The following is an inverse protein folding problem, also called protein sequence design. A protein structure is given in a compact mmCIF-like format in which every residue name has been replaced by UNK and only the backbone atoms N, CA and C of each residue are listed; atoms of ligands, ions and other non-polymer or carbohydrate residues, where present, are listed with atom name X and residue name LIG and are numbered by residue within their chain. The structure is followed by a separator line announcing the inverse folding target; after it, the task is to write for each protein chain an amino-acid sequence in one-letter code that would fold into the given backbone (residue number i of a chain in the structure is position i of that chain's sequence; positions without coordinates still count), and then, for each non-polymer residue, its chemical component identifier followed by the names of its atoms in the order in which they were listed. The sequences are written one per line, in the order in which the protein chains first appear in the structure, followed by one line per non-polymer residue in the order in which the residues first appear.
data_IF_113004994454
#
_entry.id   IF_113004994454
#
_cell.length_a   1.000
_cell.length_b   1.000
_cell.length_c   1.000
_cell.angle_alpha   90.00
_cell.angle_beta   90.00
_cell.angle_gamma   90.00
#
_symmetry.space_group_name_H-M   'P 1'
#
loop_
_entity.id
_entity.type
_entity.pdbx_description
1 polymer ?
#
# COMPACT_ATOMS: atom_id res chain seq x y z
N UNK A 1 4.29 49.39 13.79
CA UNK A 1 4.88 49.16 13.79
C UNK A 1 3.81 48.15 15.09
N UNK A 2 3.06 47.25 14.96
CA UNK A 2 3.13 45.58 14.84
C UNK A 2 2.62 45.36 14.19
N UNK A 3 1.98 44.78 12.79
CA UNK A 3 2.46 43.43 12.77
C UNK A 3 2.65 42.34 13.21
N UNK A 4 1.48 41.91 13.86
CA UNK A 4 0.61 41.22 14.35
C UNK A 4 0.38 39.32 13.07
N UNK A 5 1.69 39.12 12.11
CA UNK A 5 1.50 37.93 11.30
C UNK A 5 1.58 36.76 12.33
N UNK A 6 0.10 36.01 12.46
CA UNK A 6 -0.27 34.81 12.76
C UNK A 6 0.61 33.82 11.99
N UNK A 7 1.17 32.94 11.68
CA UNK A 7 1.79 31.91 11.01
C UNK A 7 0.70 30.69 10.82
N UNK A 8 0.65 30.25 9.61
CA UNK A 8 -0.92 29.81 8.81
C UNK A 8 -1.01 28.29 10.04
N UNK A 9 -2.16 28.09 10.45
CA UNK A 9 -2.73 26.48 10.45
C UNK A 9 -2.29 25.67 9.04
N UNK A 10 -0.96 24.57 9.61
CA UNK A 10 -0.71 23.86 8.77
C UNK A 10 -1.78 23.40 8.31
N UNK A 11 -2.15 23.20 7.02
CA UNK A 11 -3.18 22.36 6.54
C UNK A 11 -2.54 21.03 6.85
N UNK A 12 -3.28 20.52 8.04
CA UNK A 12 -2.80 18.95 8.39
C UNK A 12 -4.21 18.18 7.86
N UNK A 13 -3.73 17.78 6.65
CA UNK A 13 -4.58 16.37 6.07
C UNK A 13 -5.45 15.80 7.04
N UNK A 14 -6.80 16.04 7.03
CA UNK A 14 -7.31 14.62 7.56
C UNK A 14 -6.63 13.28 7.63
N UNK A 15 -6.69 12.08 8.63
CA UNK A 15 -6.12 10.72 8.00
C UNK A 15 -6.35 10.24 7.15
N UNK A 16 -7.32 10.01 6.76
CA UNK A 16 -7.63 9.74 5.41
C UNK A 16 -7.13 10.22 3.98
N UNK A 17 -6.83 11.31 4.01
CA UNK A 17 -6.50 12.19 2.93
C UNK A 17 -4.96 12.32 3.06
N UNK A 18 -4.50 12.04 4.05
CA UNK A 18 -2.84 12.21 4.21
C UNK A 18 -2.46 10.90 3.69
N UNK A 19 -2.98 9.61 4.03
CA UNK A 19 -2.63 8.31 3.59
C UNK A 19 -2.95 7.92 2.30
N UNK A 20 -3.99 8.72 1.84
CA UNK A 20 -4.05 8.56 -0.16
C UNK A 20 -2.91 9.60 -0.60
N UNK A 21 -2.68 10.54 -0.31
CA UNK A 21 -1.47 11.51 -0.68
C UNK A 21 -0.34 10.58 -0.64
N UNK A 22 0.23 10.19 0.37
CA UNK A 22 1.21 9.82 0.64
C UNK A 22 1.18 8.46 -0.15
N UNK A 23 0.25 7.84 -0.16
CA UNK A 23 0.41 6.29 -0.55
C UNK A 23 0.65 6.93 -2.34
N UNK A 24 0.10 8.08 -3.25
CA UNK A 24 -0.13 8.56 -4.48
C UNK A 24 1.07 8.51 -4.99
N UNK A 25 2.25 9.09 -3.86
CA UNK A 25 3.70 9.54 -3.89
C UNK A 25 4.49 8.51 -4.27
N UNK A 26 4.19 7.05 -3.08
CA UNK A 26 5.29 5.81 -3.62
C UNK A 26 4.99 4.79 -4.21
N UNK A 27 3.67 4.94 -3.96
CA UNK A 27 2.73 3.49 -4.90
C UNK A 27 3.57 2.89 -5.74
N UNK A 28 4.03 3.97 -7.23
CA UNK A 28 4.89 3.70 -8.56
C UNK A 28 6.18 3.06 -8.59
N UNK A 29 6.74 3.85 -7.52
CA UNK A 29 8.19 3.27 -7.26
C UNK A 29 8.55 2.06 -6.49
N UNK A 30 7.30 1.80 -4.99
CA UNK A 30 7.29 0.66 -4.64
C UNK A 30 7.33 -0.62 -5.46
N UNK A 31 5.81 -0.76 -5.99
CA UNK A 31 6.00 -1.39 -7.06
C UNK A 31 7.18 -2.25 -8.11
N UNK A 32 7.98 -1.00 -8.56
CA UNK A 32 8.76 -1.15 -9.66
C UNK A 32 9.62 -1.86 -8.76
N UNK A 33 10.31 -1.08 -7.71
CA UNK A 33 11.40 -1.65 -6.69
C UNK A 33 11.17 -2.95 -6.62
N UNK A 34 9.70 -3.71 -6.00
CA UNK A 34 9.90 -5.21 -5.48
C UNK A 34 9.98 -6.10 -6.93
N UNK A 35 9.34 -6.05 -8.04
CA UNK A 35 9.53 -6.36 -8.89
C UNK A 35 10.91 -6.84 -9.72
N UNK A 36 11.78 -5.28 -9.51
CA UNK A 36 13.00 -5.50 -10.21
C UNK A 36 14.26 -6.07 -8.69
N UNK A 37 13.25 -5.87 -7.71
CA UNK A 37 14.20 -6.85 -6.33
C UNK A 37 14.14 -7.98 -6.36
N UNK A 38 12.82 -8.73 -6.97
CA UNK A 38 12.36 -10.25 -6.96
C UNK A 38 13.14 -10.72 -8.03
N UNK A 39 13.27 -10.26 -9.20
CA UNK A 39 14.26 -10.54 -10.63
C UNK A 39 15.30 -10.85 -10.29
N UNK A 40 15.79 -9.65 -9.57
CA UNK A 40 17.61 -9.26 -9.46
C UNK A 40 17.63 -10.82 -8.78
N UNK A 41 16.88 -10.73 -7.90
CA UNK A 41 17.64 -12.07 -6.65
C UNK A 41 17.53 -13.33 -6.95
N UNK A 42 16.91 -13.02 -8.51
CA UNK A 42 17.12 -15.02 -9.02
C UNK A 42 18.36 -14.26 -10.63
N UNK A 43 18.83 -13.34 -10.56
CA UNK A 43 19.87 -12.98 -11.40
C UNK A 43 19.06 -12.75 -13.22
N UNK A 44 17.92 -12.76 -13.15
CA UNK A 44 17.22 -11.96 -14.18
C UNK A 44 17.08 -10.42 -14.19
N UNK A 45 17.49 -9.42 -14.70
CA UNK A 45 17.54 -8.22 -14.88
C UNK A 45 17.77 -7.65 -16.47
N UNK A 46 16.40 -8.24 -17.83
CA UNK A 46 16.66 -8.21 -18.74
C UNK A 46 16.04 -6.41 -19.19
N UNK A 47 16.02 -6.12 -20.46
CA UNK A 47 15.77 -4.84 -20.51
C UNK A 47 14.18 -4.96 -20.71
N UNK A 48 13.72 -5.81 -21.45
CA UNK A 48 12.56 -6.30 -21.50
C UNK A 48 11.62 -6.66 -20.34
N UNK A 49 12.42 -7.23 -19.17
CA UNK A 49 12.11 -7.50 -18.08
C UNK A 49 11.52 -5.70 -17.42
N UNK A 50 12.30 -4.99 -17.43
CA UNK A 50 12.11 -3.76 -16.78
C UNK A 50 11.04 -2.94 -17.57
N UNK A 51 10.99 -3.02 -18.88
CA UNK A 51 10.01 -1.95 -19.55
C UNK A 51 8.62 -2.91 -19.15
N UNK A 52 8.41 -4.12 -19.11
CA UNK A 52 7.14 -5.20 -18.83
C UNK A 52 6.94 -4.22 -17.21
N UNK A 53 7.91 -4.26 -16.34
CA UNK A 53 7.18 -4.12 -15.04
C UNK A 53 7.32 -2.65 -14.76
N UNK A 54 7.73 -1.95 -15.49
CA UNK A 54 7.62 -0.42 -15.46
C UNK A 54 5.99 0.11 -15.86
N UNK A 55 5.37 -0.69 -17.16
CA UNK A 55 4.56 -0.48 -17.56
C UNK A 55 3.38 -1.07 -16.75
N UNK A 56 3.82 -2.39 -16.24
CA UNK A 56 2.77 -2.83 -14.96
C UNK A 56 2.72 -1.93 -13.94
N UNK A 57 3.84 -1.27 -13.14
CA UNK A 57 3.36 -0.59 -12.37
C UNK A 57 2.72 0.53 -12.00
N UNK A 58 2.96 1.19 -13.69
CA UNK A 58 2.32 2.23 -13.52
C UNK A 58 0.62 1.31 -13.73
N UNK A 59 0.32 0.70 -14.67
CA UNK A 59 -1.22 0.48 -14.68
C UNK A 59 -1.74 -0.05 -12.89
N UNK A 60 -0.38 -1.05 -12.38
CA UNK A 60 -1.40 -1.27 -11.00
C UNK A 60 -1.49 -0.53 -10.17
N UNK A 61 -0.79 0.62 -10.11
CA UNK A 61 -0.52 1.89 -9.54
C UNK A 61 -2.00 2.57 -9.12
N UNK A 62 -2.15 2.49 -10.70
CA UNK A 62 -3.56 3.72 -11.28
C UNK A 62 -5.09 2.84 -10.44
N UNK A 63 -4.52 1.09 -10.98
CA UNK A 63 -5.80 0.92 -10.69
C UNK A 63 -5.69 0.46 -9.21
N UNK A 64 -4.72 0.50 -8.04
CA UNK A 64 -4.78 0.68 -6.90
C UNK A 64 -5.09 1.30 -5.79
N UNK A 65 -4.88 2.69 -6.44
CA UNK A 65 -4.74 3.75 -6.15
C UNK A 65 -6.23 4.21 -6.10
N UNK A 66 -6.81 3.80 -7.44
CA UNK A 66 -8.86 4.36 -7.52
C UNK A 66 -9.21 3.60 -6.66
N UNK A 67 -8.99 2.10 -6.33
CA UNK A 67 -9.93 1.36 -5.36
C UNK A 67 -9.74 1.72 -4.00
N UNK A 68 -8.02 2.40 -3.68
CA UNK A 68 -8.02 3.37 -2.08
C UNK A 68 -9.18 4.34 -1.98
N UNK A 69 -8.54 5.12 -3.03
CA UNK A 69 -9.67 6.53 -2.93
C UNK A 69 -11.41 6.29 -2.82
N UNK A 70 -11.82 5.20 -3.46
CA UNK A 70 -12.97 4.05 -3.22
C UNK A 70 -13.31 4.27 -1.90
N UNK A 71 -12.43 3.27 -1.27
CA UNK A 71 -12.43 2.35 -0.43
C UNK A 71 -12.55 3.92 1.07
N UNK A 72 -11.58 4.62 1.09
CA UNK A 72 -11.47 5.83 1.96
C UNK A 72 -12.43 6.88 1.72
N UNK A 73 -13.25 6.71 0.38
CA UNK A 73 -14.19 7.55 0.49
C UNK A 73 -16.05 6.98 1.20
N UNK A 74 -15.71 5.57 1.29
CA UNK A 74 -16.74 4.81 2.27
C UNK A 74 -16.70 5.42 3.65
N UNK A 75 -17.92 5.37 4.24
CA UNK A 75 -17.83 5.79 5.93
C UNK A 75 -17.18 4.73 6.24
N UNK A 76 -16.81 5.13 7.89
CA UNK A 76 -15.65 4.39 8.30
C UNK A 76 -16.01 2.81 8.99
N UNK A 77 -17.60 2.65 9.78
CA UNK A 77 -18.16 1.91 10.05
C UNK A 77 -18.38 0.41 8.58
N UNK A 78 -18.99 1.55 7.30
CA UNK A 78 -18.99 0.30 6.64
C UNK A 78 -17.84 -0.55 5.10
N UNK A 79 -16.73 0.39 5.91
CA UNK A 79 -15.39 -0.32 5.06
C UNK A 79 -15.29 -1.47 4.59
N UNK A 80 -15.13 -2.12 4.06
CA UNK A 80 -15.21 -4.07 3.41
C UNK A 80 -14.04 -4.49 4.13
N UNK A 81 -12.62 -3.66 3.66
CA UNK A 81 -11.58 -4.12 3.96
C UNK A 81 -10.72 -2.98 4.72
N UNK A 82 -9.09 -3.34 4.93
CA UNK A 82 -7.74 -2.46 5.61
C UNK A 82 -7.64 -2.04 4.34
N UNK A 83 -6.94 -0.69 4.49
CA UNK A 83 -6.25 -0.41 3.25
C UNK A 83 -5.04 -1.17 2.59
N UNK A 84 -4.37 -1.86 4.34
CA UNK A 84 -2.90 -2.35 3.42
C UNK A 84 -3.31 -3.76 2.91
N UNK A 85 -4.26 -4.50 3.04
CA UNK A 85 -5.07 -5.46 2.19
C UNK A 85 -5.11 -5.10 0.74
N UNK A 86 -5.36 -3.77 -0.07
CA UNK A 86 -5.27 -3.63 -1.11
C UNK A 86 -4.06 -3.72 -2.12
N UNK A 87 -2.62 -2.85 -1.28
CA UNK A 87 -1.58 -3.33 -1.20
C UNK A 87 -1.19 -4.72 -1.41
N UNK A 88 -1.66 -5.70 -0.62
CA UNK A 88 -1.44 -6.67 -0.65
C UNK A 88 -1.85 -7.74 -2.12
N UNK A 89 -3.03 -7.16 -2.54
CA UNK A 89 -3.71 -7.58 -3.45
C UNK A 89 -2.78 -7.07 -4.70
N UNK A 90 -2.39 -5.53 -4.82
CA UNK A 90 -1.57 -5.78 -6.10
C UNK A 90 -0.46 -6.06 -6.43
N UNK A 91 0.25 -6.79 -5.24
CA UNK A 91 1.12 -7.46 -5.70
C UNK A 91 1.17 -9.12 -6.38
N UNK A 92 -0.14 -9.09 -7.17
CA UNK A 92 -0.03 -10.17 -8.48
C UNK A 92 -0.22 -10.12 -9.80
N UNK A 93 -0.04 -8.20 -9.94
CA UNK A 93 0.50 -7.53 -10.95
C UNK A 93 1.86 -7.92 -11.35
N UNK A 94 2.79 -7.79 -10.02
CA UNK A 94 4.11 -7.69 -10.54
C UNK A 94 4.53 -9.30 -10.78
N UNK A 95 3.33 -10.32 -9.94
CA UNK A 95 4.11 -11.37 -9.95
C UNK A 95 3.61 -12.57 -11.30
N UNK A 96 2.42 -11.81 -11.98
CA UNK A 96 2.28 -12.38 -13.28
C UNK A 96 3.31 -11.83 -14.28
N UNK A 97 3.81 -10.49 -14.18
CA UNK A 97 5.22 -10.14 -14.83
C UNK A 97 6.09 -10.93 -14.78
N UNK A 98 6.92 -11.31 -13.74
CA UNK A 98 7.60 -11.90 -13.25
C UNK A 98 7.62 -13.76 -13.63
N UNK A 99 6.42 -14.13 -13.40
CA UNK A 99 6.10 -15.35 -14.20
C UNK A 99 5.81 -15.82 -15.80
N UNK A 100 5.60 -14.35 -16.10
CA UNK A 100 5.42 -14.25 -17.83
C UNK A 100 7.15 -14.15 -18.38
N UNK A 101 7.76 -13.87 -17.56
CA UNK A 101 9.25 -13.97 -17.68
C UNK A 101 10.27 -14.94 -17.52
N UNK A 102 9.42 -15.58 -17.08
CA UNK A 102 10.59 -17.15 -16.71
C UNK A 102 11.52 -17.02 -15.24
N UNK A 103 10.94 -15.70 -14.32
CA UNK A 103 11.99 -15.67 -13.00
C UNK A 103 11.05 -16.76 -11.95
N UNK A 104 12.46 -17.88 -11.96
CA UNK A 104 12.19 -18.73 -11.03
C UNK A 104 11.28 -18.15 -9.38
N UNK A 105 10.44 -19.09 -8.91
CA UNK A 105 9.96 -18.80 -7.43
C UNK A 105 11.06 -18.94 -6.38
N UNK A 106 10.91 -17.98 -5.39
CA UNK A 106 12.47 -18.56 -4.57
C UNK A 106 12.10 -19.48 -3.56
N UNK A 107 13.15 -20.11 -3.67
CA UNK A 107 13.00 -22.09 -2.53
C UNK A 107 13.02 -21.58 -1.50
N UNK A 108 13.06 -20.22 -1.02
CA UNK A 108 13.52 -19.70 0.60
C UNK A 108 12.71 -19.10 1.57
N UNK A 109 11.31 -19.10 0.42
CA UNK A 109 9.95 -18.52 1.38
C UNK A 109 9.50 -19.28 2.62
N UNK A 110 9.84 -20.78 2.48
CA UNK A 110 9.53 -21.48 3.69
C UNK A 110 8.14 -22.08 3.88
N UNK A 111 7.50 -23.24 4.60
CA UNK A 111 6.32 -23.83 4.66
C UNK A 111 5.43 -22.33 5.02
N UNK A 112 5.54 -21.85 6.10
CA UNK A 112 4.96 -21.29 6.58
C UNK A 112 4.83 -19.71 5.43
N UNK A 113 5.10 -19.44 4.60
CA UNK A 113 4.88 -18.32 3.66
C UNK A 113 4.01 -19.19 2.53
N UNK A 114 4.18 -20.08 2.42
CA UNK A 114 3.71 -20.67 1.39
C UNK A 114 1.97 -21.13 1.83
N UNK A 115 1.87 -21.29 2.92
CA UNK A 115 0.40 -21.59 3.56
C UNK A 115 -0.29 -20.50 4.08
N UNK A 116 0.14 -19.42 4.35
CA UNK A 116 -0.26 -17.95 4.91
C UNK A 116 -0.28 -17.29 3.77
N UNK A 117 0.10 -17.31 2.75
CA UNK A 117 0.30 -15.90 1.39
C UNK A 117 0.53 -17.07 0.06
N UNK A 118 -0.55 -18.25 0.03
CA UNK A 118 -0.66 -18.65 -1.04
C UNK A 118 -0.26 -17.54 -2.70
N UNK A 119 -1.09 -16.72 -2.58
CA UNK A 119 -1.09 -15.58 -3.54
C UNK A 119 0.14 -14.37 -3.95
N UNK A 120 0.97 -14.98 -2.97
CA UNK A 120 2.67 -13.91 -3.13
C UNK A 120 4.07 -15.11 -3.38
N UNK A 121 3.82 -15.84 -4.50
CA UNK A 121 4.82 -16.80 -4.76
C UNK A 121 5.93 -16.17 -4.74
N UNK A 122 6.17 -14.75 -4.50
CA UNK A 122 7.50 -13.81 -4.60
C UNK A 122 8.07 -13.42 -3.03
N UNK A 123 7.21 -13.55 -2.35
CA UNK A 123 7.40 -12.95 -1.00
C UNK A 123 7.72 -11.58 -0.93
N UNK A 124 6.93 -10.64 -1.97
CA UNK A 124 7.15 -9.56 -2.46
C UNK A 124 5.76 -8.68 -1.51
N UNK A 125 4.97 -9.27 -1.02
CA UNK A 125 3.75 -8.57 -0.52
C UNK A 125 4.44 -7.93 0.90
N UNK A 126 3.83 -6.70 1.05
CA UNK A 126 3.57 -5.99 2.64
C UNK A 126 2.96 -6.40 3.62
N UNK A 127 4.11 -7.18 4.96
CA UNK A 127 3.52 -7.15 5.98
C UNK A 127 3.23 -5.83 7.00
N UNK A 128 3.73 -4.92 6.30
CA UNK A 128 3.22 -3.48 7.19
C UNK A 128 3.40 -2.66 6.23
N UNK A 129 2.92 -1.26 6.69
CA UNK A 129 3.23 -0.24 5.67
C UNK A 129 4.10 0.17 5.29
N UNK A 130 5.29 0.07 6.38
CA UNK A 130 6.89 -0.06 6.24
C UNK A 130 7.35 -0.39 5.36
N UNK A 131 7.06 -1.68 4.88
CA UNK A 131 7.71 -2.62 3.50
C UNK A 131 7.01 -1.89 2.35
N UNK A 132 6.19 -1.29 1.94
CA UNK A 132 6.29 -0.33 1.07
C UNK A 132 6.90 0.53 0.97
N UNK A 133 6.62 1.93 1.81
CA UNK A 133 7.68 3.05 1.93
C UNK A 133 7.34 3.52 3.64
N UNK A 134 8.86 4.01 4.20
CA UNK A 134 8.80 4.43 5.45
C UNK A 134 7.98 5.98 5.33
N UNK A 135 7.67 6.36 4.61
CA UNK A 135 6.65 7.70 4.88
C UNK A 135 5.10 7.31 4.55
N UNK A 136 4.64 5.72 4.46
CA UNK A 136 3.49 5.49 4.72
C UNK A 136 2.96 4.80 6.17
N UNK A 137 4.50 4.70 6.90
CA UNK A 137 4.32 4.12 8.22
C UNK A 137 3.22 5.19 9.51
N UNK A 138 3.63 6.26 9.33
CA UNK A 138 3.25 7.12 10.52
C UNK A 138 1.91 7.69 9.50
N UNK A 139 0.95 7.46 8.42
CA UNK A 139 -0.10 7.89 7.79
C UNK A 139 -1.11 6.51 8.18
N UNK A 140 -0.64 5.28 8.00
CA UNK A 140 -1.48 4.66 7.85
C UNK A 140 -1.37 3.76 9.71
N UNK A 141 -0.84 4.43 10.60
CA UNK A 141 -1.03 4.24 11.45
C UNK A 141 -2.09 5.14 12.21
N UNK A 142 -2.00 6.44 11.86
CA UNK A 142 -2.82 7.64 11.87
C UNK A 142 -4.19 7.22 11.45
N UNK A 143 -4.02 6.80 10.32
CA UNK A 143 -6.05 6.40 9.93
C UNK A 143 -6.00 5.37 10.76
N UNK A 144 -5.35 4.28 11.11
CA UNK A 144 -5.77 3.11 11.36
C UNK A 144 -6.54 3.81 13.53
N UNK A 145 -5.90 4.73 13.88
CA UNK A 145 -6.12 5.16 15.08
C UNK A 145 -7.33 5.87 15.12
N UNK A 146 -7.35 6.89 13.71
CA UNK A 146 -8.46 7.68 13.75
C UNK A 146 -9.76 6.61 13.12
N UNK A 147 -9.81 5.83 12.14
CA UNK A 147 -10.53 5.04 12.49
C UNK A 147 -11.36 3.86 13.76
N UNK A 148 -10.40 3.88 14.96
CA UNK A 148 -10.79 3.44 15.77
C UNK A 148 -11.34 4.03 17.04
N UNK A 149 -11.10 5.67 16.40
CA UNK A 149 -11.74 6.45 17.68
C UNK A 149 -12.82 6.85 17.42
N UNK A 150 -13.38 6.92 15.56
CA UNK A 150 -14.46 7.26 15.06
C UNK A 150 -15.11 6.68 15.69
N UNK A 151 -14.80 4.56 15.50
CA UNK A 151 -15.62 4.11 15.63
C UNK A 151 -16.33 3.80 17.54
N UNK A 152 -15.56 4.02 18.07
CA UNK A 152 -15.42 3.98 19.76
C UNK A 152 -16.49 5.11 19.80
N UNK A 153 -16.61 6.28 19.26
CA UNK A 153 -17.07 7.76 19.51
C UNK A 153 -18.36 7.56 19.19
N UNK A 154 -18.78 6.80 17.88
CA UNK A 154 -20.29 6.84 17.41
C UNK A 154 -20.75 5.34 18.16
N UNK A 155 -20.07 4.48 19.04
CA UNK A 155 -20.85 3.66 19.56
C UNK A 155 -21.42 4.45 21.08
N UNK A 156 -21.01 4.95 21.62
CA UNK A 156 -20.58 5.59 23.08
C UNK A 156 -21.99 6.73 22.35
N UNK A 157 -22.02 7.45 21.60
CA UNK A 157 -23.11 8.36 21.79
C UNK A 157 -24.43 7.50 20.99
N UNK A 158 -24.21 6.26 20.47
CA UNK A 158 -25.15 5.37 20.12
C UNK A 158 -25.94 4.59 21.76
N UNK A 159 -25.35 4.77 22.64
CA UNK A 159 -25.60 4.16 24.27
C UNK A 159 -25.24 2.82 23.70
N UNK A 160 -24.57 2.26 23.27
CA UNK A 160 -24.12 1.38 22.74
C UNK A 160 -22.70 0.44 23.50
N UNK A 161 -22.55 0.62 25.30
CA UNK A 161 -21.28 -0.06 25.80
C UNK A 161 -21.03 -1.64 25.43
#
# INVERSE_FOLDING_TARGET
MADDMQPGASDELDPPTQLLATARAVTPAWLLRIGRTAAAREGLDTPELRAAMATNADEVSSELLGLLEELLAIDVDDQPVNPLSLFRAAVAGPTDVLRRHGVPEPSGLGEFHVQTFPDDPYGIGPATWADVDERLHEPGLMWGAWKAMTVLRRRRDEGLR
#
